data_IF_664093313573
#
_entry.id   IF_664093313573
#
_cell.length_a   1.000
_cell.length_b   1.000
_cell.length_c   1.000
_cell.angle_alpha   90.00
_cell.angle_beta   90.00
_cell.angle_gamma   90.00
#
_symmetry.space_group_name_H-M   'P 1'
#
loop_
_entity.id
_entity.type
_entity.pdbx_description
1 polymer ?
#
# COMPACT_ATOMS: atom_id res chain seq x y z
N UNK A 1 -54.31 4.77 -73.59
CA UNK A 1 -53.61 4.02 -72.55
C UNK A 1 -52.55 4.63 -72.33
N UNK A 2 -52.17 5.73 -71.33
CA UNK A 2 -51.12 6.57 -70.75
C UNK A 2 -50.26 5.46 -69.65
N UNK A 3 -49.19 5.27 -69.97
CA UNK A 3 -48.62 4.32 -68.87
C UNK A 3 -47.83 5.55 -68.05
N UNK A 4 -48.16 5.94 -66.74
CA UNK A 4 -47.63 6.70 -65.90
C UNK A 4 -46.44 5.95 -65.31
N UNK A 5 -44.98 6.76 -65.88
CA UNK A 5 -43.75 6.33 -64.74
C UNK A 5 -43.96 6.20 -63.62
N UNK A 6 -43.99 5.33 -62.63
CA UNK A 6 -43.52 5.43 -61.04
C UNK A 6 -42.15 5.90 -60.81
N UNK A 7 -41.76 7.33 -60.68
CA UNK A 7 -40.13 7.33 -60.02
C UNK A 7 -39.46 7.05 -58.95
N UNK A 8 -38.53 5.92 -58.91
CA UNK A 8 -37.81 5.72 -57.70
C UNK A 8 -37.96 6.55 -56.90
N UNK A 9 -38.14 6.05 -55.03
CA UNK A 9 -37.61 6.95 -54.34
C UNK A 9 -36.23 7.20 -54.19
N UNK A 10 -35.57 8.26 -53.77
CA UNK A 10 -34.46 8.98 -53.54
C UNK A 10 -34.03 8.17 -52.33
N UNK A 11 -32.94 7.17 -51.96
CA UNK A 11 -32.43 6.92 -50.93
C UNK A 11 -31.63 7.86 -50.11
N UNK A 12 -31.64 8.76 -49.11
CA UNK A 12 -31.18 9.66 -48.93
C UNK A 12 -30.24 8.80 -47.52
N UNK A 13 -29.11 8.88 -48.21
CA UNK A 13 -27.87 7.82 -47.17
C UNK A 13 -27.17 9.00 -46.43
N UNK A 14 -28.01 10.13 -45.38
CA UNK A 14 -27.11 10.89 -44.53
C UNK A 14 -27.26 10.42 -43.22
N UNK A 15 -27.51 9.05 -42.61
CA UNK A 15 -27.47 8.71 -41.39
C UNK A 15 -26.02 8.29 -40.84
N UNK A 16 -25.26 7.84 -41.51
CA UNK A 16 -24.36 6.92 -41.15
C UNK A 16 -22.51 7.76 -41.20
N UNK A 17 -22.53 8.78 -41.67
CA UNK A 17 -21.26 9.64 -41.42
C UNK A 17 -21.58 10.24 -40.29
N UNK A 18 -22.46 10.60 -39.54
CA UNK A 18 -22.70 12.20 -38.26
C UNK A 18 -22.36 11.07 -37.41
N UNK A 19 -22.38 9.94 -37.28
CA UNK A 19 -22.40 9.02 -35.76
C UNK A 19 -21.52 8.76 -35.90
N UNK A 20 -20.38 8.25 -37.43
CA UNK A 20 -18.76 7.65 -37.00
C UNK A 20 -18.11 8.82 -36.75
N UNK A 21 -18.13 9.97 -37.01
CA UNK A 21 -17.52 11.20 -36.44
C UNK A 21 -17.50 11.29 -34.76
N UNK A 22 -18.88 11.28 -34.43
CA UNK A 22 -18.79 11.32 -33.21
C UNK A 22 -18.41 10.41 -32.07
N UNK A 23 -18.18 9.13 -32.67
CA UNK A 23 -17.37 8.13 -31.89
C UNK A 23 -16.14 8.20 -31.87
N UNK A 24 -15.70 8.86 -33.14
CA UNK A 24 -14.25 9.14 -33.56
C UNK A 24 -13.42 10.38 -32.54
N UNK A 25 -14.36 11.17 -32.21
CA UNK A 25 -14.38 12.17 -31.61
C UNK A 25 -14.17 12.22 -30.02
N UNK A 26 -15.25 11.03 -29.68
CA UNK A 26 -15.04 10.70 -28.27
C UNK A 26 -14.30 9.90 -27.96
N UNK A 27 -13.60 9.15 -29.00
CA UNK A 27 -12.46 7.97 -28.67
C UNK A 27 -11.26 9.11 -28.58
N UNK A 28 -10.94 9.86 -29.55
CA UNK A 28 -10.03 11.38 -29.35
C UNK A 28 -9.80 11.33 -28.69
N UNK A 29 -11.07 12.28 -27.90
CA UNK A 29 -10.93 13.08 -26.36
C UNK A 29 -10.51 11.93 -25.05
N UNK A 30 -11.21 10.85 -24.90
CA UNK A 30 -10.96 9.82 -24.03
C UNK A 30 -9.29 9.92 -24.15
N UNK A 31 -8.70 9.30 -25.32
CA UNK A 31 -7.41 8.73 -25.54
C UNK A 31 -6.00 10.28 -25.00
N UNK A 32 -6.67 11.43 -25.42
CA UNK A 32 -6.02 12.81 -24.81
C UNK A 32 -6.51 13.44 -23.33
N UNK A 33 -7.32 12.69 -22.73
CA UNK A 33 -7.69 12.99 -21.40
C UNK A 33 -6.80 12.07 -20.85
N UNK A 34 -7.00 10.48 -20.88
CA UNK A 34 -6.63 9.34 -20.36
C UNK A 34 -4.58 9.21 -20.42
N UNK A 35 -4.26 9.53 -21.55
CA UNK A 35 -2.80 9.34 -22.01
C UNK A 35 -2.13 10.33 -20.78
N UNK A 36 -2.03 11.40 -20.82
CA UNK A 36 -1.47 12.26 -20.00
C UNK A 36 -1.45 12.01 -18.38
N UNK A 37 -2.72 11.04 -17.47
CA UNK A 37 -2.93 10.77 -16.68
C UNK A 37 -2.38 8.89 -16.69
N UNK A 38 -2.27 8.49 -17.29
CA UNK A 38 -1.81 7.26 -17.54
C UNK A 38 -0.19 7.62 -17.37
N UNK A 39 0.66 8.78 -18.30
CA UNK A 39 1.79 8.73 -17.84
C UNK A 39 2.14 9.70 -17.01
N UNK A 40 1.62 10.20 -16.26
CA UNK A 40 1.72 10.66 -14.57
C UNK A 40 2.06 9.29 -13.71
N UNK A 41 1.23 8.72 -14.07
CA UNK A 41 1.14 6.98 -12.76
C UNK A 41 2.36 6.62 -12.97
N UNK A 42 2.76 6.16 -14.71
CA UNK A 42 3.87 5.40 -14.97
C UNK A 42 5.16 6.57 -14.81
N UNK A 43 5.03 7.79 -15.04
CA UNK A 43 6.29 8.31 -14.47
C UNK A 43 6.72 8.35 -12.61
N UNK A 44 5.39 9.04 -12.14
CA UNK A 44 5.44 8.31 -10.51
C UNK A 44 5.70 7.23 -10.20
N UNK A 45 5.64 6.40 -10.82
CA UNK A 45 5.74 5.05 -10.85
C UNK A 45 7.56 4.86 -10.56
N UNK A 46 8.15 5.29 -11.74
CA UNK A 46 9.62 5.38 -11.86
C UNK A 46 10.47 6.26 -11.34
N UNK A 47 9.62 7.38 -10.45
CA UNK A 47 10.03 8.12 -9.68
C UNK A 47 10.46 7.81 -8.83
N UNK A 48 10.12 6.51 -7.71
CA UNK A 48 9.75 5.92 -6.69
C UNK A 48 8.31 6.14 -5.83
N UNK A 49 6.97 7.07 -6.38
CA UNK A 49 5.82 7.47 -5.70
C UNK A 49 5.47 6.15 -5.43
N UNK A 50 4.66 6.15 -4.07
CA UNK A 50 4.47 5.01 -3.92
C UNK A 50 2.60 5.42 -2.80
N UNK A 51 1.71 5.28 -3.26
CA UNK A 51 0.74 5.53 -2.54
C UNK A 51 0.36 4.54 -1.65
N UNK A 52 -0.20 4.64 -0.55
CA UNK A 52 -0.38 4.27 0.53
C UNK A 52 -2.17 4.58 1.09
N UNK A 53 -2.45 3.70 0.74
CA UNK A 53 -4.29 3.52 0.91
C UNK A 53 -4.05 2.81 2.78
N UNK A 54 -3.68 2.23 3.02
CA UNK A 54 -3.53 0.85 4.59
C UNK A 54 -3.64 2.03 5.36
N UNK A 55 -4.11 1.69 6.84
CA UNK A 55 -4.37 2.51 7.87
C UNK A 55 -3.33 2.58 8.59
N UNK A 56 -1.92 1.15 8.52
CA UNK A 56 -1.12 1.34 9.58
C UNK A 56 -0.49 2.33 9.11
N UNK A 57 -0.23 4.01 8.18
CA UNK A 57 0.28 4.49 8.35
C UNK A 57 -0.70 5.42 7.60
N UNK A 58 -0.80 7.11 8.04
CA UNK A 58 -1.10 8.30 7.01
C UNK A 58 -1.38 7.90 5.80
N UNK A 59 -2.70 7.73 5.29
CA UNK A 59 -2.90 7.64 4.04
C UNK A 59 -1.89 8.95 3.05
N UNK A 60 -1.59 8.26 1.58
CA UNK A 60 -1.08 9.43 1.01
C UNK A 60 -0.09 8.86 0.13
N UNK A 61 0.60 10.25 -0.55
CA UNK A 61 1.54 9.53 -0.96
C UNK A 61 2.92 9.70 -0.55
N UNK A 62 4.14 8.67 -1.01
CA UNK A 62 5.65 8.77 -0.37
C UNK A 62 6.08 8.37 -1.10
N UNK A 63 7.49 8.96 -1.20
CA UNK A 63 8.59 8.77 -2.21
C UNK A 63 9.61 8.15 -1.32
N UNK A 64 10.05 7.31 -2.34
CA UNK A 64 11.87 6.64 -2.14
C UNK A 64 12.57 7.17 -1.42
N UNK A 65 13.22 7.26 -0.79
CA UNK A 65 14.45 7.99 -0.43
C UNK A 65 15.68 7.09 -0.50
N UNK A 66 16.90 7.99 -0.90
CA UNK A 66 18.31 7.28 -0.88
C UNK A 66 18.91 7.31 0.49
N UNK A 67 18.48 8.10 1.73
CA UNK A 67 18.91 8.06 2.89
C UNK A 67 18.55 6.97 3.73
N UNK A 68 19.43 6.15 4.41
CA UNK A 68 19.53 5.57 4.96
C UNK A 68 18.78 5.71 5.93
N UNK A 69 18.50 7.09 6.85
CA UNK A 69 17.93 8.19 7.96
C UNK A 69 16.44 7.91 7.74
N UNK A 70 15.61 7.64 6.93
CA UNK A 70 14.69 7.27 6.33
C UNK A 70 14.29 6.20 7.10
N UNK A 71 13.26 6.40 8.18
CA UNK A 71 12.42 5.08 9.11
C UNK A 71 11.64 4.63 8.61
N UNK A 72 11.16 4.99 7.10
CA UNK A 72 9.78 4.48 6.74
C UNK A 72 10.50 3.57 6.13
N UNK A 73 10.70 2.13 5.69
CA UNK A 73 10.42 0.71 5.30
C UNK A 73 9.76 0.20 4.79
N UNK A 74 9.71 -0.02 3.53
CA UNK A 74 9.25 -0.95 1.98
C UNK A 74 9.96 -2.61 2.39
N UNK A 75 9.05 -3.50 2.83
CA UNK A 75 9.91 -4.81 3.04
C UNK A 75 8.88 -6.05 2.59
N UNK A 76 9.05 -7.18 2.07
CA UNK A 76 8.79 -8.30 2.27
C UNK A 76 8.47 -9.24 3.17
N UNK A 77 7.14 -9.40 3.71
CA UNK A 77 7.62 -10.21 5.40
C UNK A 77 8.04 -11.78 4.75
N UNK A 78 8.95 -12.34 6.00
CA UNK A 78 9.14 -13.89 5.71
C UNK A 78 8.60 -14.98 6.63
N UNK A 79 8.47 -16.35 6.58
CA UNK A 79 8.15 -17.10 7.18
C UNK A 79 6.51 -17.00 7.88
N UNK A 80 6.37 -17.47 8.63
CA UNK A 80 4.65 -17.36 9.34
C UNK A 80 4.14 -15.85 8.74
N UNK A 81 5.23 -14.92 9.35
CA UNK A 81 4.35 -13.43 9.09
C UNK A 81 4.13 -13.11 7.56
N UNK A 82 4.84 -13.91 6.30
CA UNK A 82 4.06 -13.73 5.12
C UNK A 82 2.89 -14.25 4.67
N UNK A 83 2.58 -15.95 5.37
CA UNK A 83 1.31 -17.21 5.40
C UNK A 83 0.36 -16.25 6.00
N UNK A 84 0.56 -15.67 7.28
CA UNK A 84 -0.25 -15.03 7.85
C UNK A 84 -1.15 -14.14 7.06
N UNK A 85 -0.25 -12.82 6.87
CA UNK A 85 -0.85 -11.37 6.33
C UNK A 85 -1.64 -12.08 4.74
N UNK A 86 -0.83 -12.70 3.83
CA UNK A 86 -1.85 -13.21 2.65
C UNK A 86 -3.41 -13.66 3.51
N UNK A 87 -3.35 -14.97 3.84
CA UNK A 87 -4.43 -15.90 3.67
C UNK A 87 -5.78 -14.69 4.80
N UNK A 88 -4.70 -13.63 5.55
CA UNK A 88 -5.50 -13.35 6.70
C UNK A 88 -5.75 -11.64 5.77
N UNK A 89 -5.66 -11.58 4.78
CA UNK A 89 -5.66 -10.58 3.91
C UNK A 89 -5.21 -9.04 4.26
N UNK A 90 -4.33 -9.55 5.38
CA UNK A 90 -3.33 -7.68 5.81
C UNK A 90 -3.15 -7.47 4.94
N UNK A 91 -2.71 -8.08 3.56
CA UNK A 91 -2.02 -7.14 2.43
C UNK A 91 -2.92 -7.95 0.94
N UNK A 92 -2.73 -7.35 -0.21
CA UNK A 92 -3.15 -7.60 -1.39
C UNK A 92 -2.26 -8.41 -2.22
N UNK A 93 -2.88 -9.30 -3.11
CA UNK A 93 -1.72 -9.24 -4.20
C UNK A 93 -0.36 -8.46 -4.52
N UNK A 94 0.94 -8.68 -5.26
CA UNK A 94 1.77 -7.48 -4.99
C UNK A 94 3.77 -8.43 -5.52
N UNK A 95 4.25 -7.48 -5.37
CA UNK A 95 5.62 -7.68 -5.89
C UNK A 95 6.47 -7.95 -5.01
N UNK A 96 5.97 -9.02 -3.88
CA UNK A 96 6.96 -10.14 -3.00
C UNK A 96 6.87 -11.38 -3.69
N UNK A 97 8.11 -12.20 -3.45
CA UNK A 97 8.47 -13.57 -3.50
C UNK A 97 7.01 -14.28 -3.56
N UNK A 98 6.76 -14.24 -2.73
CA UNK A 98 5.62 -14.51 -2.36
C UNK A 98 3.87 -14.59 -2.93
N UNK A 99 3.94 -13.57 -3.54
CA UNK A 99 2.76 -13.05 -4.29
C UNK A 99 1.97 -11.97 -3.68
N UNK A 100 2.70 -11.41 -2.40
CA UNK A 100 1.62 -10.73 -1.78
C UNK A 100 2.72 -9.32 -1.99
N UNK A 101 1.91 -8.03 -1.65
CA UNK A 101 2.22 -6.58 -1.62
C UNK A 101 3.36 -6.46 -0.42
N UNK A 102 4.02 -5.67 -0.81
CA UNK A 102 4.73 -5.64 0.30
C UNK A 102 4.43 -4.92 1.81
N UNK A 103 5.19 -4.63 2.63
CA UNK A 103 4.42 -4.10 3.60
C UNK A 103 5.25 -2.27 3.54
N UNK A 104 4.37 -1.41 4.45
CA UNK A 104 5.05 -0.56 4.80
C UNK A 104 5.12 0.23 6.40
N UNK A 105 6.01 0.20 7.15
CA UNK A 105 6.29 0.42 8.35
C UNK A 105 7.02 1.24 8.80
N UNK A 106 7.11 1.95 9.95
CA UNK A 106 8.49 2.84 10.23
C UNK A 106 9.24 1.46 11.08
N UNK A 107 10.52 1.17 11.05
CA UNK A 107 11.33 0.64 11.36
C UNK A 107 12.35 1.97 12.78
N UNK A 108 12.14 1.37 13.92
CA UNK A 108 11.98 2.00 15.21
C UNK A 108 12.97 1.48 16.40
N UNK A 109 13.44 0.57 15.96
CA UNK A 109 14.54 0.18 16.93
C UNK A 109 15.93 -0.78 15.67
N UNK A 110 16.92 -0.88 15.96
CA UNK A 110 17.99 -0.99 14.86
C UNK A 110 18.75 -1.89 15.94
N UNK A 111 19.98 -2.36 14.99
CA UNK A 111 21.37 -3.23 15.73
C UNK A 111 21.70 -3.08 16.82
N UNK A 112 21.67 -3.37 18.25
CA UNK A 112 22.15 -2.84 19.38
C UNK A 112 21.07 -2.10 20.74
N UNK A 113 20.19 -1.75 19.82
CA UNK A 113 18.62 -1.05 20.70
C UNK A 113 18.43 -2.49 21.77
N UNK A 114 17.71 -1.86 22.65
CA UNK A 114 17.12 -2.80 23.89
C UNK A 114 15.38 -2.80 23.59
N UNK A 115 15.08 -3.50 23.17
CA UNK A 115 13.41 -3.86 22.87
C UNK A 115 12.80 -4.68 23.94
N UNK A 116 11.79 -3.67 25.00
CA UNK A 116 11.15 -4.45 25.83
C UNK A 116 9.59 -4.45 25.29
N UNK A 117 9.33 -6.19 25.34
CA UNK A 117 7.95 -6.76 24.95
C UNK A 117 7.25 -6.67 26.19
N UNK A 118 6.13 -5.83 26.35
CA UNK A 118 4.76 -6.06 27.74
C UNK A 118 3.36 -6.21 27.21
N UNK A 119 2.77 -6.29 28.09
CA UNK A 119 1.65 -6.09 28.31
C UNK A 119 0.78 -4.55 27.59
N UNK A 120 1.16 -3.91 28.40
CA UNK A 120 0.71 -2.80 28.04
C UNK A 120 1.59 -2.35 26.62
N UNK A 121 2.99 -2.67 25.96
CA UNK A 121 3.09 -2.16 24.45
C UNK A 121 4.59 -2.30 24.91
N UNK A 122 5.40 -1.66 23.92
CA UNK A 122 6.54 -1.68 23.53
C UNK A 122 7.67 -0.89 24.09
N UNK A 123 8.67 -1.02 24.52
CA UNK A 123 9.87 -0.03 24.80
C UNK A 123 10.80 -0.30 23.89
N UNK A 124 11.19 0.80 24.14
CA UNK A 124 12.79 1.22 22.52
C UNK A 124 13.80 1.78 23.91
N UNK A 125 14.88 1.44 24.37
CA UNK A 125 15.73 1.76 25.07
C UNK A 125 15.52 2.47 26.24
N UNK A 126 14.15 1.57 26.76
CA UNK A 126 13.12 2.17 27.91
C UNK A 126 12.26 3.20 27.75
N UNK A 127 12.25 3.93 26.59
CA UNK A 127 11.04 4.67 26.11
C UNK A 127 9.83 4.30 24.93
N UNK A 128 8.87 4.60 25.93
CA UNK A 128 7.50 3.81 25.45
C UNK A 128 7.10 4.47 24.22
N UNK A 129 6.80 3.27 23.40
CA UNK A 129 6.19 3.58 22.11
C UNK A 129 4.47 3.64 21.99
N UNK A 130 3.99 4.34 22.01
CA UNK A 130 2.48 4.62 22.01
C UNK A 130 1.52 3.46 20.77
N UNK A 131 0.55 3.53 21.39
CA UNK A 131 -0.56 2.45 20.63
C UNK A 131 0.94 0.88 19.78
N UNK A 132 1.59 0.59 20.94
CA UNK A 132 2.57 -0.60 20.43
C UNK A 132 2.08 -1.80 21.26
N UNK A 133 1.18 -2.25 22.15
CA UNK A 133 0.37 -3.63 22.66
C UNK A 133 0.25 -4.48 21.82
N UNK A 134 0.75 -5.44 21.67
CA UNK A 134 0.07 -6.62 20.93
C UNK A 134 -1.36 -7.29 21.34
N UNK A 135 -2.42 -7.10 20.30
CA UNK A 135 -3.23 -7.65 20.26
C UNK A 135 -3.79 -9.25 20.61
N UNK A 136 -4.49 -9.89 21.35
CA UNK A 136 -4.74 -10.70 21.16
C UNK A 136 -5.90 -11.17 20.14
N UNK A 137 -6.68 -10.61 19.42
CA UNK A 137 -7.36 -10.51 18.21
C UNK A 137 -6.90 -9.83 17.37
N UNK A 138 -7.11 -9.68 15.87
CA UNK A 138 -7.38 -9.42 14.77
C UNK A 138 -8.87 -8.02 14.68
N UNK A 139 -8.76 -6.87 13.92
CA UNK A 139 -9.88 -6.21 13.62
C UNK A 139 -11.26 -6.81 13.09
N UNK A 140 -11.41 -8.21 12.69
CA UNK A 140 -11.85 -9.27 12.65
C UNK A 140 -12.51 -9.95 13.62
N UNK A 141 -11.63 -9.72 14.76
CA UNK A 141 -11.87 -10.82 15.92
C UNK A 141 -11.39 -12.18 16.10
N UNK A 142 -10.73 -12.26 15.01
CA UNK A 142 -9.38 -13.41 14.92
C UNK A 142 -8.48 -13.86 16.15
N UNK A 143 -8.12 -14.54 16.38
CA UNK A 143 -6.87 -14.49 17.37
C UNK A 143 -5.64 -14.31 16.73
N UNK A 144 -5.03 -13.56 17.21
CA UNK A 144 -3.39 -13.43 16.80
C UNK A 144 -2.75 -13.52 17.59
N UNK A 145 -1.73 -14.16 17.74
CA UNK A 145 -0.68 -14.24 18.73
C UNK A 145 0.49 -12.73 18.96
N UNK A 146 0.29 -12.44 20.02
CA UNK A 146 1.54 -11.34 20.74
C UNK A 146 2.78 -11.78 20.24
N UNK A 147 4.05 -11.53 20.22
CA UNK A 147 5.25 -11.25 20.11
C UNK A 147 5.62 -11.81 21.89
N UNK A 148 6.04 -12.65 21.86
CA UNK A 148 6.38 -13.29 23.77
C UNK A 148 6.83 -11.77 24.46
N UNK A 149 6.21 -11.73 25.78
CA UNK A 149 6.99 -10.48 26.56
C UNK A 149 8.19 -11.21 26.98
N UNK A 150 8.88 -10.11 27.49
CA UNK A 150 10.53 -10.07 27.43
C UNK A 150 11.27 -9.29 27.11
N UNK A 151 12.47 -9.02 27.32
CA UNK A 151 13.62 -8.25 27.09
C UNK A 151 14.52 -8.75 25.74
N UNK A 152 14.53 -7.95 24.17
CA UNK A 152 15.29 -8.53 23.50
C UNK A 152 16.16 -7.40 23.31
N UNK A 153 17.50 -8.06 22.68
CA UNK A 153 18.56 -7.20 21.85
C UNK A 153 18.23 -7.45 20.72
N UNK A 154 18.24 -6.22 20.02
CA UNK A 154 17.88 -6.14 18.76
C UNK A 154 19.59 -6.86 17.26
N UNK A 155 19.51 -7.84 16.87
CA UNK A 155 20.72 -8.76 16.01
C UNK A 155 21.17 -8.12 14.88
N UNK A 156 22.52 -7.77 15.10
CA UNK A 156 23.01 -7.15 13.84
C UNK A 156 22.17 -7.92 12.47
N UNK A 157 21.57 -7.01 11.46
CA UNK A 157 21.01 -7.79 10.47
C UNK A 157 19.42 -7.58 10.46
N UNK A 158 19.14 -7.18 11.72
CA UNK A 158 17.51 -6.92 11.96
C UNK A 158 17.43 -5.44 12.50
N UNK A 159 16.06 -5.47 12.51
CA UNK A 159 15.40 -4.65 12.87
C UNK A 159 13.44 -4.54 13.32
N UNK A 160 13.40 -4.12 14.01
CA UNK A 160 12.10 -4.26 14.41
C UNK A 160 11.55 -3.06 13.64
N UNK A 161 10.12 -2.97 12.94
CA UNK A 161 9.08 -2.45 12.28
C UNK A 161 8.06 -2.74 12.98
N UNK A 162 7.64 -1.45 13.60
CA UNK A 162 6.08 -0.68 14.39
C UNK A 162 5.63 0.38 13.81
N UNK A 163 4.48 0.20 13.80
CA UNK A 163 3.19 1.45 13.76
C UNK A 163 2.69 1.94 14.99
N UNK A 164 2.78 3.00 15.50
CA UNK A 164 2.48 3.36 16.44
C UNK A 164 0.84 4.73 16.07
N UNK A 165 1.13 4.35 14.64
CA UNK A 165 0.10 5.15 14.02
C UNK A 165 -1.27 4.25 14.11
N UNK A 166 -1.52 3.08 13.88
CA UNK A 166 -2.47 2.11 14.55
C UNK A 166 -2.33 1.53 14.85
N UNK A 167 -3.09 0.71 16.46
CA UNK A 167 -3.17 -0.31 17.28
C UNK A 167 -2.89 -2.12 16.29
N UNK A 168 -3.83 -1.89 15.04
CA UNK A 168 -4.19 -2.85 15.14
C UNK A 168 -3.26 -3.11 13.69
N UNK A 169 -2.21 -2.57 13.64
CA UNK A 169 -1.24 -2.94 12.84
C UNK A 169 -0.72 -4.16 12.93
N UNK A 170 -0.62 -5.10 11.84
CA UNK A 170 0.08 -6.26 11.73
C UNK A 170 1.72 -6.16 11.78
N UNK A 171 2.86 -6.07 12.46
CA UNK A 171 4.18 -5.58 12.28
C UNK A 171 5.17 -6.46 13.97
N UNK A 172 6.30 -5.95 13.96
CA UNK A 172 6.77 -6.55 15.08
C UNK A 172 6.21 -6.93 16.47
N UNK A 173 5.18 -6.53 16.60
CA UNK A 173 4.35 -6.96 17.95
C UNK A 173 3.80 -8.33 17.73
N UNK A 174 3.86 -9.38 16.34
CA UNK A 174 3.72 -10.23 16.04
C UNK A 174 4.36 -11.46 15.47
N UNK A 175 5.42 -10.58 14.56
CA UNK A 175 6.48 -11.26 14.32
C UNK A 175 7.93 -11.10 14.58
N UNK A 176 8.38 -9.99 15.78
CA UNK A 176 9.38 -9.67 15.82
C UNK A 176 10.78 -9.17 14.66
N UNK A 177 11.85 -8.88 15.12
CA UNK A 177 12.65 -8.50 14.00
C UNK A 177 12.66 -8.91 12.55
N UNK A 178 12.84 -7.82 12.09
CA UNK A 178 12.83 -8.75 10.35
C UNK A 178 14.02 -8.40 10.06
N UNK A 179 15.01 -9.07 8.77
CA UNK A 179 16.14 -9.25 8.02
C UNK A 179 16.19 -8.03 7.73
N UNK A 180 17.04 -7.25 7.48
CA UNK A 180 17.25 -5.35 6.88
C UNK A 180 17.71 -5.99 5.32
N UNK A 181 17.82 -7.31 5.09
CA UNK A 181 17.71 -7.64 3.49
C UNK A 181 16.58 -8.36 3.02
N UNK A 182 15.37 -8.16 4.31
CA UNK A 182 13.85 -8.00 3.15
C UNK A 182 13.35 -6.42 2.86
N UNK A 183 13.98 -5.56 3.25
CA UNK A 183 14.15 -4.43 3.22
C UNK A 183 13.81 -3.77 1.66
N UNK A 184 13.33 -3.60 0.51
CA UNK A 184 13.20 -3.21 -0.60
C UNK A 184 13.53 -1.73 -0.79
N UNK A 185 13.07 -0.79 0.06
CA UNK A 185 13.09 0.42 -0.13
C UNK A 185 12.78 1.32 1.45
N UNK A 186 13.71 2.17 1.32
CA UNK A 186 13.11 3.65 2.54
C UNK A 186 12.39 4.68 1.40
N UNK A 187 11.75 4.69 2.64
CA UNK A 187 10.75 5.95 1.84
C UNK A 187 10.17 7.17 3.28
N UNK A 188 9.65 8.13 2.18
CA UNK A 188 9.58 9.28 3.60
C UNK A 188 7.97 9.93 2.93
N UNK A 189 6.96 10.49 3.64
CA UNK A 189 5.72 10.84 3.20
C UNK A 189 6.10 12.30 2.04
N UNK A 190 5.20 12.34 0.69
CA UNK A 190 5.95 13.16 0.09
C UNK A 190 4.29 14.51 0.69
N UNK A 191 3.14 13.56 0.24
CA UNK A 191 2.10 14.12 1.03
C UNK A 191 0.77 13.21 1.78
N UNK A 192 0.41 13.36 2.84
CA UNK A 192 -0.47 12.19 3.27
C UNK A 192 -1.51 13.78 3.62
N UNK A 193 -2.81 12.62 3.84
CA UNK A 193 -4.10 13.01 4.57
C UNK A 193 -4.02 12.94 5.85
N UNK A 194 -4.40 13.59 6.69
CA UNK A 194 -4.30 13.10 8.15
C UNK A 194 -5.63 12.69 8.67
N UNK A 195 -5.72 11.55 8.27
CA UNK A 195 -6.94 10.78 9.24
C UNK A 195 -6.95 9.97 10.36
N UNK A 196 -7.24 11.28 11.29
CA UNK A 196 -7.16 10.32 12.91
C UNK A 196 -7.74 8.91 12.49
N UNK A 197 -6.85 8.08 13.39
CA UNK A 197 -7.77 6.52 13.28
C UNK A 197 -8.35 7.07 15.12
N UNK A 198 -9.38 6.72 14.48
CA UNK A 198 -10.11 6.24 15.90
C UNK A 198 -9.13 5.65 17.18
N UNK A 199 -8.53 5.99 18.33
CA UNK A 199 -7.91 5.44 19.10
C UNK A 199 -9.32 4.84 19.75
N UNK A 200 -9.42 3.50 20.45
CA UNK A 200 -10.15 2.73 21.60
C UNK A 200 -9.62 2.71 22.72
#
# INVERSE_FOLDING_TARGET
MRTRLVKPPKLTATGSYETRNRFGHAVLWTCLLAAPLVLGLIAGWLFGIRLNLTPSLPRGFYITSHSSAANLVEFCPQGAAASISLIRQYRSVGACPDGGAPLLKPAVAFPGDKVQVAADGIRINGEFLPNSAGLSDDHLQRPLDPWPSGAYRVEQGTVWVISSFNSFSFDSRYYGAIPITSIRRHLRPLWTFATEVPQR
#
